data_IF_195383141161
#
_entry.id   IF_195383141161
#
_cell.length_a   1.000
_cell.length_b   1.000
_cell.length_c   1.000
_cell.angle_alpha   90.00
_cell.angle_beta   90.00
_cell.angle_gamma   90.00
#
_symmetry.space_group_name_H-M   'P 1'
#
loop_
_entity.id
_entity.type
_entity.pdbx_description
1 polymer ?
#
# COMPACT_ATOMS: atom_id res chain seq x y z
N UNK A 1 23.77 1.12 -24.20
CA UNK A 1 24.00 0.94 -22.97
C UNK A 1 23.79 2.07 -21.96
N UNK A 2 22.36 2.43 -21.29
CA UNK A 2 22.48 3.43 -20.56
C UNK A 2 23.15 3.21 -19.03
N UNK A 3 23.67 4.04 -18.44
CA UNK A 3 24.64 3.80 -17.59
C UNK A 3 23.63 4.09 -16.09
N UNK A 4 23.34 3.56 -15.47
CA UNK A 4 22.26 3.93 -14.22
C UNK A 4 22.93 4.05 -13.49
N UNK A 5 22.83 5.84 -13.25
CA UNK A 5 23.79 6.42 -12.02
C UNK A 5 23.00 6.61 -11.17
N UNK A 6 23.23 4.88 -9.96
CA UNK A 6 22.96 4.39 -9.16
C UNK A 6 24.13 5.57 -8.08
N UNK A 7 22.94 6.41 -7.32
CA UNK A 7 23.67 7.01 -6.07
C UNK A 7 24.51 6.18 -5.38
N UNK A 8 25.74 6.70 -4.86
CA UNK A 8 26.65 6.31 -3.92
C UNK A 8 26.06 5.52 -2.86
N UNK A 9 27.06 4.31 -2.65
CA UNK A 9 25.72 3.59 -1.16
C UNK A 9 25.80 4.31 -0.14
N UNK A 10 26.88 5.17 0.17
CA UNK A 10 26.76 5.59 1.36
C UNK A 10 25.75 7.01 1.51
N UNK A 11 25.28 7.79 0.28
CA UNK A 11 24.19 8.70 0.20
C UNK A 11 22.58 7.85 0.76
N UNK A 12 23.08 6.10 -0.33
CA UNK A 12 21.65 5.54 -0.43
C UNK A 12 21.26 5.54 1.05
N UNK A 13 22.37 5.23 1.40
CA UNK A 13 21.91 4.58 3.41
C UNK A 13 21.80 5.61 3.96
N UNK A 14 22.22 7.13 4.20
CA UNK A 14 21.98 8.19 4.53
C UNK A 14 20.27 8.82 4.32
N UNK A 15 20.18 8.87 3.08
CA UNK A 15 18.77 9.03 2.31
C UNK A 15 17.47 7.87 2.98
N UNK A 16 17.75 6.78 3.06
CA UNK A 16 16.94 5.57 3.47
C UNK A 16 16.79 5.71 5.32
N UNK A 17 17.74 6.01 5.54
CA UNK A 17 17.93 6.42 7.10
C UNK A 17 16.83 7.64 7.29
N UNK A 18 17.34 8.73 6.86
CA UNK A 18 16.50 9.94 6.89
C UNK A 18 15.06 10.00 6.80
N UNK A 19 14.61 8.88 5.51
CA UNK A 19 13.56 8.89 5.49
C UNK A 19 12.98 8.12 6.58
N UNK A 20 13.10 6.92 7.17
CA UNK A 20 12.91 6.23 8.22
C UNK A 20 12.49 7.05 8.79
N UNK A 21 13.58 7.86 9.97
CA UNK A 21 13.65 8.80 10.74
C UNK A 21 12.49 10.04 10.79
N UNK A 22 12.37 10.25 9.70
CA UNK A 22 10.96 11.34 8.84
C UNK A 22 9.86 10.27 9.62
N UNK A 23 9.21 9.34 9.07
CA UNK A 23 8.15 8.31 9.42
C UNK A 23 8.16 8.15 10.68
N UNK A 24 9.04 7.96 11.53
CA UNK A 24 9.09 7.38 12.94
C UNK A 24 8.94 8.94 13.80
N UNK A 25 9.60 9.93 13.24
CA UNK A 25 9.21 11.25 14.02
C UNK A 25 7.47 11.71 13.94
N UNK A 26 7.07 10.93 12.46
CA UNK A 26 5.42 11.57 12.36
C UNK A 26 4.55 10.57 13.29
N UNK A 27 5.28 9.38 13.45
CA UNK A 27 4.43 8.66 14.07
C UNK A 27 4.42 8.94 15.60
N UNK A 28 5.77 8.90 15.91
CA UNK A 28 5.39 9.91 17.48
C UNK A 28 4.99 10.81 17.93
N UNK A 29 4.80 11.81 16.88
CA UNK A 29 4.58 12.97 17.42
C UNK A 29 3.27 13.29 16.57
N UNK A 30 2.18 12.91 15.62
CA UNK A 30 0.87 13.17 15.27
C UNK A 30 0.02 12.66 16.15
N UNK A 31 -1.28 13.34 16.41
CA UNK A 31 -2.29 12.67 17.52
C UNK A 31 -2.67 11.77 16.29
N UNK A 32 -3.06 10.53 16.79
CA UNK A 32 -3.64 9.20 15.92
C UNK A 32 -4.78 9.28 16.42
N UNK A 33 -5.84 9.75 15.67
CA UNK A 33 -7.63 8.93 16.09
C UNK A 33 -7.64 7.63 15.36
N UNK A 34 -7.47 6.52 15.40
CA UNK A 34 -7.66 5.14 15.21
C UNK A 34 -9.26 4.56 15.25
N UNK A 35 -9.60 4.00 13.95
CA UNK A 35 -10.65 3.56 14.16
C UNK A 35 -10.95 2.19 12.90
N UNK A 36 -11.62 1.16 13.92
CA UNK A 36 -12.20 -0.25 13.35
C UNK A 36 -10.78 -1.00 13.94
N UNK A 37 -9.75 -0.66 15.10
CA UNK A 37 -8.90 -1.18 15.44
C UNK A 37 -9.34 -2.45 15.78
N UNK A 38 -10.05 -3.07 16.15
CA UNK A 38 -11.13 -4.27 16.27
C UNK A 38 -11.01 -5.14 15.00
N UNK A 39 -11.23 -4.31 14.30
CA UNK A 39 -11.14 -5.65 13.08
C UNK A 39 -8.97 -6.12 12.78
N UNK A 40 -8.75 -5.02 12.94
CA UNK A 40 -6.73 -5.24 12.95
C UNK A 40 -6.99 -6.41 13.93
N UNK A 41 -6.86 -6.30 15.32
CA UNK A 41 -6.66 -6.97 16.46
C UNK A 41 -6.71 -8.44 16.02
N UNK A 42 -8.62 -8.76 15.85
CA UNK A 42 -9.01 -9.87 15.66
C UNK A 42 -8.26 -10.82 14.74
N UNK A 43 -7.53 -9.74 13.36
CA UNK A 43 -6.98 -10.60 12.68
C UNK A 43 -5.38 -11.06 13.01
N UNK A 44 -5.23 -9.98 13.64
CA UNK A 44 -3.55 -10.07 14.49
C UNK A 44 -3.80 -11.38 15.53
N UNK A 45 -4.95 -11.54 16.13
CA UNK A 45 -5.05 -12.19 16.96
C UNK A 45 -5.38 -13.81 16.87
N UNK A 46 -5.56 -14.00 15.17
CA UNK A 46 -6.03 -15.22 15.14
C UNK A 46 -4.78 -15.89 14.23
N UNK A 47 -3.12 -14.99 14.84
CA UNK A 47 -2.28 -15.74 14.10
C UNK A 47 -2.06 -16.36 12.63
N UNK A 48 -2.77 -15.61 12.06
CA UNK A 48 -3.26 -16.10 10.46
C UNK A 48 -2.69 -14.70 9.32
N UNK A 49 -2.14 -15.31 8.26
CA UNK A 49 -2.15 -14.18 7.53
C UNK A 49 -3.02 -13.56 6.78
N UNK A 50 -3.35 -12.25 6.64
CA UNK A 50 -4.02 -11.44 5.99
C UNK A 50 -3.16 -10.45 4.71
N UNK A 51 -3.81 -9.68 4.11
CA UNK A 51 -3.87 -8.54 3.31
C UNK A 51 -3.97 -7.23 3.79
N UNK A 52 -3.38 -5.93 3.98
CA UNK A 52 -3.35 -5.00 4.30
C UNK A 52 -3.58 -4.31 2.59
N UNK A 53 -4.56 -3.85 2.32
CA UNK A 53 -4.79 -3.12 0.87
C UNK A 53 -5.26 -1.62 1.29
N UNK A 54 -4.28 -0.58 1.01
CA UNK A 54 -4.31 0.40 0.89
C UNK A 54 -3.77 1.68 -0.61
N UNK A 55 -4.26 2.38 -0.95
CA UNK A 55 -3.97 3.13 -2.39
C UNK A 55 -2.85 3.75 -2.17
N UNK A 56 -2.10 3.86 -2.99
CA UNK A 56 -0.59 4.52 -3.27
C UNK A 56 -0.94 5.51 -2.98
N UNK A 57 -1.46 6.78 -2.67
CA UNK A 57 -1.48 8.03 -2.48
C UNK A 57 -1.65 7.45 -0.80
N UNK A 58 -1.41 6.36 0.37
CA UNK A 58 -1.56 6.80 1.43
C UNK A 58 -0.48 5.79 1.83
N UNK A 59 0.81 5.68 1.11
CA UNK A 59 1.64 4.51 1.08
C UNK A 59 3.01 4.98 2.20
N UNK A 60 2.48 6.34 2.88
CA UNK A 60 4.17 6.60 3.45
C UNK A 60 3.95 6.39 4.94
N UNK A 61 2.82 6.38 5.48
CA UNK A 61 2.64 6.10 6.56
C UNK A 61 2.42 4.90 7.09
N UNK A 62 1.83 3.83 5.74
CA UNK A 62 1.85 2.34 6.07
C UNK A 62 3.47 1.39 7.04
N UNK A 63 4.37 1.95 7.22
CA UNK A 63 5.24 1.13 8.09
C UNK A 63 5.09 1.12 9.04
N UNK A 64 4.12 2.62 10.01
CA UNK A 64 3.71 2.01 11.30
C UNK A 64 3.04 0.45 11.74
N UNK A 65 2.67 0.08 10.62
CA UNK A 65 1.63 -1.11 10.72
C UNK A 65 2.56 -1.89 11.30
N UNK A 66 3.90 -2.18 11.39
CA UNK A 66 5.05 -2.97 11.57
C UNK A 66 5.11 -2.97 13.24
N UNK A 67 4.84 -2.20 13.29
CA UNK A 67 4.73 -1.45 14.93
C UNK A 67 3.74 -2.12 15.67
N UNK A 68 2.21 -2.04 15.37
CA UNK A 68 1.17 -2.68 16.33
C UNK A 68 1.48 -4.51 16.14
N UNK A 69 1.94 -5.29 15.27
CA UNK A 69 2.49 -6.52 15.65
C UNK A 69 3.39 -7.67 15.43
N UNK A 70 3.64 -8.63 15.70
CA UNK A 70 5.09 -8.98 15.82
C UNK A 70 4.85 -10.13 14.50
N UNK A 71 3.99 -10.21 13.42
CA UNK A 71 3.61 -10.72 12.41
C UNK A 71 4.72 -10.10 10.94
N UNK A 72 5.31 -10.86 10.76
CA UNK A 72 6.48 -9.84 8.96
C UNK A 72 5.43 -9.36 8.40
N UNK A 73 5.85 -8.91 7.58
CA UNK A 73 5.15 -7.80 6.73
C UNK A 73 5.75 -8.54 5.23
N UNK A 74 5.29 -8.60 4.49
CA UNK A 74 6.04 -8.62 3.09
C UNK A 74 5.05 -7.46 1.74
N UNK A 75 5.96 -6.61 1.21
CA UNK A 75 5.89 -5.95 0.19
C UNK A 75 6.20 -5.84 -1.29
N UNK A 76 5.43 -5.99 -2.58
CA UNK A 76 5.40 -5.79 -3.19
C UNK A 76 6.39 -4.62 -3.95
N UNK A 77 7.69 -4.41 -3.99
CA UNK A 77 8.40 -3.20 -4.59
C UNK A 77 8.80 -3.36 -6.19
N UNK A 78 8.86 -1.93 -7.04
CA UNK A 78 9.37 -2.10 -8.42
C UNK A 78 10.34 -2.66 -8.75
N UNK A 79 10.91 -3.25 -9.64
CA UNK A 79 12.46 -4.00 -10.05
C UNK A 79 13.23 -2.49 -10.21
N UNK A 80 12.45 -0.87 -10.80
CA UNK A 80 13.03 -0.22 -11.29
C UNK A 80 13.18 1.03 -11.00
N UNK A 81 13.83 1.80 -10.75
CA UNK A 81 13.90 3.47 -10.70
C UNK A 81 14.08 3.31 -9.29
N UNK A 82 13.64 4.28 -8.05
CA UNK A 82 13.54 4.01 -6.92
C UNK A 82 13.45 3.48 -6.06
N UNK A 83 12.87 1.98 -6.30
CA UNK A 83 12.72 0.64 -5.84
C UNK A 83 13.91 0.44 -4.57
N UNK A 84 14.76 0.76 -5.24
CA UNK A 84 16.12 0.32 -4.60
C UNK A 84 16.05 1.08 -3.39
N UNK A 85 15.64 2.12 -3.22
CA UNK A 85 15.98 3.40 -2.21
C UNK A 85 14.74 2.67 -0.96
N UNK A 86 13.49 2.49 -1.65
CA UNK A 86 12.10 2.20 -1.27
C UNK A 86 11.78 1.10 -0.40
N UNK A 87 13.16 0.04 -1.02
CA UNK A 87 13.43 -1.16 -0.29
C UNK A 87 14.12 -1.44 0.91
N UNK A 88 15.32 -0.32 0.84
CA UNK A 88 16.07 -0.46 2.09
C UNK A 88 15.55 0.59 2.70
N UNK A 89 14.65 1.63 2.47
CA UNK A 89 14.03 2.14 3.94
C UNK A 89 12.99 1.08 4.23
N UNK A 90 12.15 0.35 3.82
CA UNK A 90 11.19 -0.74 4.35
C UNK A 90 12.19 -1.35 5.08
N UNK A 91 13.58 -1.87 4.66
CA UNK A 91 14.82 -2.71 5.66
C UNK A 91 14.48 -2.10 7.34
N UNK A 92 14.72 -1.10 7.45
CA UNK A 92 14.77 0.01 8.40
C UNK A 92 13.15 -0.08 9.32
N UNK A 93 12.19 -0.76 8.62
CA UNK A 93 10.85 -1.37 9.40
C UNK A 93 10.96 -2.67 9.94
N UNK A 94 12.01 -3.80 9.64
CA UNK A 94 11.64 -5.09 9.27
C UNK A 94 10.73 -5.19 8.81
N UNK A 95 10.19 -4.70 7.07
CA UNK A 95 9.03 -5.22 5.96
C UNK A 95 10.07 -6.07 4.83
N UNK A 96 9.31 -7.00 4.17
CA UNK A 96 10.38 -7.82 3.79
C UNK A 96 9.71 -6.87 2.13
N UNK A 97 10.83 -7.09 1.03
CA UNK A 97 10.84 -6.47 0.38
C UNK A 97 11.00 -7.13 -0.81
N UNK A 98 9.52 -7.64 -1.60
CA UNK A 98 9.64 -8.35 -2.77
C UNK A 98 10.25 -7.65 -3.89
N UNK A 99 10.84 -8.07 -4.41
CA UNK A 99 11.05 -7.41 -5.77
C UNK A 99 10.14 -7.87 -7.18
N UNK A 100 9.61 -7.22 -7.88
CA UNK A 100 8.63 -7.72 -8.91
C UNK A 100 8.14 -6.46 -10.17
N UNK A 101 7.53 -6.86 -10.91
CA UNK A 101 6.62 -5.64 -11.88
C UNK A 101 5.61 -6.00 -11.77
N UNK A 102 4.74 -5.15 -11.65
CA UNK A 102 2.98 -5.26 -12.23
C UNK A 102 2.79 -5.38 -13.36
N UNK A 103 1.54 -6.37 -13.92
CA UNK A 103 2.46 -6.58 -15.32
C UNK A 103 1.48 -5.18 -16.15
N UNK A 104 2.48 -5.37 -17.31
CA UNK A 104 2.51 -3.95 -18.55
C UNK A 104 1.62 -5.02 -19.92
N UNK A 105 0.19 -4.37 -20.21
CA UNK A 105 -0.61 -4.85 -20.86
C UNK A 105 -0.31 -4.70 -22.27
N UNK A 106 1.02 -3.59 -22.80
CA UNK A 106 1.24 -3.42 -23.73
C UNK A 106 3.01 -4.40 -24.34
N UNK A 107 3.33 -5.48 -23.27
CA UNK A 107 4.67 -6.05 -23.53
C UNK A 107 4.31 -7.08 -23.22
N UNK A 108 4.15 -8.40 -24.21
CA UNK A 108 3.85 -9.65 -23.89
C UNK A 108 5.06 -10.51 -22.73
N UNK A 109 6.66 -10.16 -23.26
CA UNK A 109 7.36 -10.63 -22.58
C UNK A 109 7.48 -10.31 -20.88
N UNK A 110 6.33 -9.26 -20.47
CA UNK A 110 6.38 -8.70 -19.20
C UNK A 110 5.54 -9.49 -18.36
N UNK A 111 4.23 -10.12 -19.18
CA UNK A 111 3.63 -10.93 -18.42
C UNK A 111 4.23 -12.43 -17.35
N UNK A 112 5.24 -12.48 -17.44
CA UNK A 112 5.49 -13.13 -16.61
C UNK A 112 6.27 -12.73 -15.35
N UNK A 113 6.65 -11.79 -15.15
CA UNK A 113 6.81 -10.86 -13.58
C UNK A 113 5.60 -10.71 -13.01
N UNK A 114 4.68 -10.28 -13.43
CA UNK A 114 3.53 -10.12 -12.64
C UNK A 114 3.24 -11.42 -11.83
N UNK A 115 3.29 -12.58 -13.00
CA UNK A 115 2.45 -13.55 -12.73
C UNK A 115 3.38 -14.30 -11.14
N UNK A 116 4.85 -14.19 -11.46
CA UNK A 116 5.97 -14.75 -10.59
C UNK A 116 5.84 -13.90 -9.19
N UNK A 117 5.68 -12.51 -9.24
CA UNK A 117 5.01 -11.48 -7.99
C UNK A 117 3.92 -12.22 -7.42
N UNK A 118 3.14 -12.35 -8.04
CA UNK A 118 1.76 -12.93 -7.75
C UNK A 118 2.03 -14.26 -6.80
N UNK A 119 2.65 -15.23 -7.34
CA UNK A 119 3.11 -16.42 -6.69
C UNK A 119 4.15 -16.47 -5.46
N UNK A 120 5.15 -15.55 -5.28
CA UNK A 120 5.68 -14.84 -4.28
C UNK A 120 4.80 -14.51 -3.05
N UNK A 121 4.07 -13.59 -3.24
CA UNK A 121 2.98 -12.89 -2.59
C UNK A 121 2.32 -14.15 -2.17
N UNK A 122 1.58 -14.68 -3.07
CA UNK A 122 0.91 -16.33 -2.18
C UNK A 122 1.41 -17.02 -1.73
N UNK A 123 3.02 -17.57 -1.56
CA UNK A 123 3.62 -18.37 -1.01
C UNK A 123 3.83 -17.56 0.49
N UNK A 124 4.22 -16.51 0.45
CA UNK A 124 4.34 -15.56 1.92
C UNK A 124 3.43 -15.82 2.20
N UNK A 125 2.25 -15.54 2.59
CA UNK A 125 0.63 -15.34 3.23
C UNK A 125 0.22 -17.03 3.26
N UNK A 126 1.02 -17.91 2.98
CA UNK A 126 0.74 -19.51 3.33
C UNK A 126 1.67 -19.67 4.07
N UNK A 127 2.97 -19.12 4.27
CA UNK A 127 3.59 -19.28 5.14
C UNK A 127 3.18 -18.04 6.21
N UNK A 128 1.98 -17.85 6.56
CA UNK A 128 1.91 -16.62 7.90
C UNK A 128 2.44 -15.41 7.35
N UNK A 129 2.81 -14.94 6.32
CA UNK A 129 3.52 -13.56 6.21
C UNK A 129 2.85 -12.90 6.00
N UNK A 130 1.87 -11.77 6.46
CA UNK A 130 0.91 -10.64 6.26
C UNK A 130 1.85 -9.82 5.16
N UNK A 131 0.80 -9.47 3.70
CA UNK A 131 1.12 -8.96 2.67
C UNK A 131 0.35 -7.50 2.84
N UNK A 132 1.69 -6.58 1.92
CA UNK A 132 1.16 -5.07 1.90
C UNK A 132 0.85 -4.77 0.63
N UNK A 133 -0.26 -4.49 0.45
CA UNK A 133 -0.59 -4.05 -1.15
C UNK A 133 -1.02 -2.67 -1.60
N UNK A 134 -0.64 -2.28 -2.83
CA UNK A 134 -1.27 -1.52 -3.46
C UNK A 134 -2.53 -1.79 -4.61
N UNK A 135 -3.92 -1.81 -4.54
CA UNK A 135 -4.69 -2.13 -5.64
C UNK A 135 -4.36 -1.54 -6.86
N UNK A 136 -4.23 -0.13 -6.76
CA UNK A 136 -4.33 0.39 -7.96
C UNK A 136 -3.00 0.25 -8.80
N UNK A 137 -2.07 -0.40 -8.17
CA UNK A 137 -0.91 -0.49 -8.67
C UNK A 137 -0.02 0.64 -9.68
N UNK A 138 1.09 0.52 -9.62
CA UNK A 138 2.40 1.60 -9.90
C UNK A 138 1.64 2.50 -10.77
N UNK A 139 0.76 1.98 -11.77
CA UNK A 139 0.52 3.10 -13.01
C UNK A 139 -0.67 3.53 -12.77
N UNK A 140 -1.56 3.06 -12.04
CA UNK A 140 -3.11 3.53 -11.77
C UNK A 140 -4.02 2.50 -13.05
N UNK A 141 -5.06 3.59 -13.10
CA UNK A 141 -6.00 4.81 -12.54
C UNK A 141 -5.68 4.67 -10.96
N UNK A 142 -6.04 6.17 -10.52
CA UNK A 142 -5.99 6.51 -8.86
C UNK A 142 -7.14 5.81 -7.99
N UNK A 143 -6.91 5.25 -7.34
CA UNK A 143 -7.91 4.71 -6.26
C UNK A 143 -8.78 3.96 -6.99
N UNK A 144 -8.11 2.54 -8.30
CA UNK A 144 -9.12 1.59 -8.92
C UNK A 144 -8.48 0.30 -8.75
N UNK A 145 -8.90 -0.49 -8.28
CA UNK A 145 -8.58 -1.59 -7.85
C UNK A 145 -7.85 -2.69 -8.92
N UNK A 146 -7.08 -2.93 -9.11
CA UNK A 146 -6.71 -4.15 -10.46
C UNK A 146 -7.22 -5.74 -9.55
N UNK A 147 -7.04 -6.54 -10.27
CA UNK A 147 -7.80 -7.58 -10.25
C UNK A 147 -6.87 -8.83 -9.41
N UNK A 148 -5.48 -8.23 -9.15
CA UNK A 148 -4.46 -8.92 -8.46
C UNK A 148 -4.65 -9.22 -7.13
N UNK A 149 -5.22 -8.19 -6.93
CA UNK A 149 -5.61 -8.25 -5.14
C UNK A 149 -6.48 -9.50 -4.58
N UNK A 150 -7.80 -9.16 -5.52
CA UNK A 150 -8.67 -10.24 -5.56
C UNK A 150 -7.94 -11.74 -5.53
N UNK A 151 -7.42 -11.86 -7.08
CA UNK A 151 -6.71 -13.32 -6.91
C UNK A 151 -5.35 -13.55 -6.34
N UNK A 152 -5.02 -12.52 -5.58
CA UNK A 152 -4.05 -13.04 -4.06
C UNK A 152 -4.63 -13.25 -2.92
N UNK A 153 -5.81 -12.78 -2.67
CA UNK A 153 -6.85 -12.91 -1.83
C UNK A 153 -7.30 -14.65 -1.45
N UNK A 154 -7.53 -14.70 -2.76
CA UNK A 154 -8.31 -16.00 -3.43
C UNK A 154 -7.36 -16.93 -3.30
N UNK A 155 -6.42 -16.94 -4.12
CA UNK A 155 -5.53 -17.85 -4.19
C UNK A 155 -4.51 -18.47 -2.84
N UNK A 156 -4.42 -17.21 -1.42
CA UNK A 156 -4.02 -17.45 -0.64
C UNK A 156 -4.87 -18.18 0.39
N UNK A 157 -5.79 -18.15 0.42
CA UNK A 157 -7.09 -18.30 1.16
C UNK A 157 -7.22 -16.95 2.74
N UNK A 158 -6.77 -16.38 2.56
CA UNK A 158 -6.55 -14.80 3.67
C UNK A 158 -7.37 -13.79 2.86
N UNK A 159 -8.00 -13.11 4.22
CA UNK A 159 -8.72 -12.14 3.76
C UNK A 159 -8.26 -10.90 3.52
N UNK A 160 -8.60 -9.88 3.32
CA UNK A 160 -8.17 -8.68 2.53
C UNK A 160 -8.72 -7.15 4.11
N UNK A 161 -7.91 -6.42 4.59
CA UNK A 161 -7.93 -5.40 5.40
C UNK A 161 -8.19 -4.06 4.67
N UNK A 162 -9.02 -3.30 4.25
CA UNK A 162 -9.10 -2.29 3.57
C UNK A 162 -8.00 -1.17 5.25
N UNK A 163 -7.90 -0.57 4.54
CA UNK A 163 -6.45 0.45 5.48
C UNK A 163 -5.92 1.96 4.77
N UNK A 164 -6.42 2.94 5.79
CA UNK A 164 -6.38 3.97 5.27
C UNK A 164 -5.78 4.81 6.24
N UNK A 165 -4.94 6.27 5.89
CA UNK A 165 -4.84 7.26 6.42
C UNK A 165 -4.97 8.45 6.09
N UNK A 166 -5.25 9.67 6.64
CA UNK A 166 -4.80 10.90 6.48
C UNK A 166 -4.28 11.84 7.53
N UNK A 167 -3.53 13.30 7.43
CA UNK A 167 -3.38 14.22 8.56
C UNK A 167 -3.84 15.21 8.22
N UNK A 168 -4.09 16.03 8.76
CA UNK A 168 -4.93 17.86 8.88
C UNK A 168 -3.76 18.19 8.09
N UNK A 169 -2.20 18.54 8.67
CA UNK A 169 -1.39 18.76 8.06
C UNK A 169 -0.56 18.59 6.65
N UNK A 170 -0.67 18.27 5.93
CA UNK A 170 0.24 17.69 5.11
C UNK A 170 -0.23 18.14 3.51
N UNK A 171 0.59 18.13 2.68
CA UNK A 171 0.94 18.34 1.19
C UNK A 171 0.12 17.44 0.02
N UNK A 172 -0.51 17.61 -0.06
CA UNK A 172 -1.15 16.24 -1.54
C UNK A 172 -0.09 16.41 -3.09
N UNK A 173 0.61 15.71 -3.07
CA UNK A 173 1.43 15.78 -3.80
C UNK A 173 0.75 15.94 -5.74
N UNK A 174 1.28 16.56 -6.89
CA UNK A 174 0.54 16.74 -8.12
C UNK A 174 1.00 15.37 -8.79
N UNK A 175 1.98 14.20 -8.00
CA UNK A 175 1.88 12.86 -8.60
C UNK A 175 0.72 12.27 -9.55
N UNK A 176 0.84 11.14 -10.16
CA UNK A 176 -0.69 10.59 -10.56
C UNK A 176 -1.56 9.95 -9.39
N UNK A 177 -0.80 9.28 -8.27
CA UNK A 177 -0.90 8.63 -7.51
C UNK A 177 -1.78 10.06 -6.39
N UNK A 178 -1.34 11.15 -6.00
CA UNK A 178 -1.88 12.09 -5.40
C UNK A 178 -1.31 11.91 -3.75
N UNK A 179 0.34 11.39 -3.63
CA UNK A 179 0.35 10.76 -2.71
C UNK A 179 0.65 11.95 -1.33
N UNK A 180 0.35 11.54 -0.28
CA UNK A 180 0.25 12.84 0.72
C UNK A 180 1.11 12.35 1.61
N UNK A 181 1.75 14.13 1.47
CA UNK A 181 3.29 14.19 2.50
C UNK A 181 2.34 14.82 3.76
N UNK A 182 2.33 13.95 4.70
CA UNK A 182 2.29 14.85 6.24
C UNK A 182 3.76 15.77 6.06
N UNK A 183 3.12 16.77 6.73
CA UNK A 183 4.08 17.71 7.71
C UNK A 183 4.45 17.20 8.88
N UNK A 184 5.47 17.72 9.61
CA UNK A 184 5.57 17.34 10.99
C UNK A 184 5.71 18.58 11.70
N UNK A 185 4.14 19.03 12.19
CA UNK A 185 3.59 19.48 13.07
C UNK A 185 3.21 18.69 14.27
N UNK A 186 3.80 18.52 14.97
CA UNK A 186 4.12 18.32 16.25
C UNK A 186 2.15 18.19 16.56
N UNK A 187 1.69 17.12 17.13
CA UNK A 187 0.39 17.34 17.57
C UNK A 187 -0.70 17.53 16.81
N UNK A 188 -0.27 17.33 15.44
CA UNK A 188 -1.66 17.87 14.43
C UNK A 188 -2.17 16.67 14.55
N UNK A 189 -3.99 16.98 14.40
CA UNK A 189 -4.83 15.74 14.16
C UNK A 189 -4.08 14.68 12.92
N UNK A 190 -4.38 13.91 13.22
CA UNK A 190 -4.02 12.45 11.98
C UNK A 190 -4.86 11.18 12.29
N UNK A 191 -5.81 10.35 11.36
CA UNK A 191 -6.62 9.65 11.38
C UNK A 191 -6.02 8.41 10.46
N UNK A 192 -6.28 7.03 11.28
CA UNK A 192 -5.58 6.00 10.57
C UNK A 192 -6.99 5.01 10.71
N UNK A 193 -7.20 4.28 9.72
CA UNK A 193 -8.53 3.73 9.68
C UNK A 193 -8.34 2.30 9.15
N UNK A 194 -8.90 1.21 9.75
CA UNK A 194 -8.80 -0.31 9.54
C UNK A 194 -10.39 -0.40 8.93
N UNK A 195 -10.87 -0.73 7.97
CA UNK A 195 -11.96 -1.37 6.82
C UNK A 195 -12.43 -2.77 7.81
N UNK A 196 -13.61 -3.24 7.18
CA UNK A 196 -14.26 -4.70 7.82
C UNK A 196 -12.89 -5.40 7.09
N UNK A 197 -12.64 -6.82 7.33
CA UNK A 197 -12.15 -7.65 6.78
C UNK A 197 -12.82 -8.18 5.38
N UNK A 198 -12.22 -8.41 4.08
CA UNK A 198 -13.26 -8.92 2.95
C UNK A 198 -12.60 -10.37 2.92
N UNK A 199 -13.63 -11.02 2.51
CA UNK A 199 -13.36 -12.58 2.33
C UNK A 199 -13.36 -12.46 0.78
N UNK A 200 -12.47 -13.09 0.14
CA UNK A 200 -13.20 -13.03 -1.66
C UNK A 200 -13.15 -14.15 -1.92
N UNK A 201 -13.97 -14.71 -2.43
CA UNK A 201 -14.84 -16.40 -2.98
C UNK A 201 -14.43 -16.37 -4.14
N UNK A 202 -15.29 -16.91 -5.02
CA UNK A 202 -14.62 -17.95 -6.67
C UNK A 202 -15.33 -16.06 -7.27
N UNK A 203 -15.92 -15.49 -6.97
CA UNK A 203 -15.75 -14.23 -7.62
C UNK A 203 -15.19 -13.38 -7.79
N UNK A 204 -14.09 -13.17 -8.33
CA UNK A 204 -12.76 -12.43 -8.29
C UNK A 204 -13.53 -10.86 -8.59
N UNK A 205 -14.49 -10.59 -9.34
CA UNK A 205 -14.70 -9.37 -9.86
C UNK A 205 -15.33 -8.65 -9.02
N UNK A 206 -16.02 -9.01 -8.48
CA UNK A 206 -17.11 -9.06 -7.20
C UNK A 206 -16.03 -8.22 -5.99
N UNK A 207 -15.47 -10.01 -5.68
CA UNK A 207 -13.85 -9.15 -4.68
C UNK A 207 -13.41 -7.94 -4.82
N UNK A 208 -13.05 -7.82 -6.53
CA UNK A 208 -12.31 -6.44 -6.62
C UNK A 208 -13.02 -4.91 -6.47
N UNK A 209 -14.72 -5.37 -6.79
CA UNK A 209 -15.20 -4.28 -6.32
C UNK A 209 -15.65 -3.45 -5.02
N UNK A 210 -15.62 -4.62 -4.39
CA UNK A 210 -15.97 -5.18 -2.72
C UNK A 210 -14.87 -4.29 -2.04
N UNK A 211 -13.79 -4.72 -2.60
CA UNK A 211 -12.42 -4.08 -2.15
C UNK A 211 -11.77 -2.58 -2.60
N UNK A 212 -12.51 -2.35 -3.44
CA UNK A 212 -12.45 -1.14 -4.26
C UNK A 212 -13.48 0.19 -3.55
N UNK A 213 -14.67 -0.47 -3.38
CA UNK A 213 -15.75 0.45 -2.93
C UNK A 213 -15.25 0.05 -1.44
N UNK A 214 -15.08 -0.37 -0.69
CA UNK A 214 -14.68 -0.34 1.06
C UNK A 214 -13.30 0.64 1.35
N UNK A 215 -12.32 0.49 0.34
CA UNK A 215 -11.38 1.31 0.27
C UNK A 215 -11.25 2.68 -0.17
N UNK A 216 -12.22 3.17 -0.89
CA UNK A 216 -12.56 4.79 -1.44
C UNK A 216 -13.81 5.11 0.21
N UNK A 217 -14.50 3.83 0.75
CA UNK A 217 -15.47 4.73 1.72
C UNK A 217 -14.22 5.42 2.82
N UNK A 218 -13.77 4.08 3.48
CA UNK A 218 -12.97 4.54 4.27
C UNK A 218 -11.84 5.60 3.84
N UNK A 219 -11.36 5.73 2.76
CA UNK A 219 -10.41 7.02 2.23
C UNK A 219 -11.35 8.64 2.22
N UNK A 220 -12.50 8.32 2.01
CA UNK A 220 -13.08 9.31 1.96
C UNK A 220 -13.68 9.77 3.44
N UNK A 221 -14.06 9.14 4.45
CA UNK A 221 -14.02 9.14 5.80
C UNK A 221 -13.02 9.77 6.62
N UNK A 222 -11.73 9.13 5.78
CA UNK A 222 -10.46 9.98 6.41
C UNK A 222 -10.11 11.33 6.04
N UNK A 223 -10.89 11.47 4.95
CA UNK A 223 -10.18 12.96 4.40
C UNK A 223 -10.82 14.15 5.38
N UNK A 224 -12.62 13.38 5.18
CA UNK A 224 -13.44 14.81 6.09
C UNK A 224 -13.26 14.41 7.39
N UNK A 225 -12.23 13.18 8.26
CA UNK A 225 -12.48 13.33 9.56
C UNK A 225 -11.05 14.20 9.74
N UNK A 226 -9.91 14.87 8.84
CA UNK A 226 -9.29 15.76 9.23
C UNK A 226 -9.28 16.99 8.72
N UNK A 227 -10.58 17.43 8.20
CA UNK A 227 -11.34 18.54 7.70
C UNK A 227 -10.66 19.19 6.03
N UNK A 228 -10.06 17.77 4.95
CA UNK A 228 -10.11 18.10 3.78
C UNK A 228 -10.74 17.50 2.83
N UNK A 229 -10.93 18.52 1.69
CA UNK A 229 -11.73 17.75 0.98
C UNK A 229 -11.49 16.55 0.22
N UNK A 230 -12.73 15.52 -0.22
CA UNK A 230 -12.53 14.09 -0.55
C UNK A 230 -11.55 14.38 -1.71
N UNK A 231 -10.80 13.71 -2.39
CA UNK A 231 -10.38 13.57 -4.02
C UNK A 231 -11.10 12.17 -4.51
N UNK A 232 -11.79 12.39 -5.32
CA UNK A 232 -12.73 11.09 -6.06
C UNK A 232 -11.36 10.23 -6.33
N UNK A 233 -12.08 8.93 -6.87
CA UNK A 233 -11.26 8.46 -7.72
C UNK A 233 -10.90 8.37 -9.33
N UNK A 234 -9.83 8.44 -9.85
CA UNK A 234 -9.99 8.84 -11.34
C UNK A 234 -10.74 8.33 -12.06
N UNK A 235 -11.13 8.85 -13.34
CA UNK A 235 -12.40 8.29 -13.79
C UNK A 235 -11.78 7.48 -14.59
N UNK A 236 -12.93 6.51 -14.67
CA UNK A 236 -12.92 4.82 -15.62
C UNK A 236 -12.15 5.17 -17.25
N UNK A 237 -11.30 4.84 -17.57
CA UNK A 237 -10.79 5.51 -18.94
C UNK A 237 -11.47 4.52 -19.82
N UNK A 238 -12.33 5.25 -20.59
CA UNK A 238 -13.26 4.75 -21.54
C UNK A 238 -12.87 3.65 -22.35
N UNK A 239 -13.56 2.47 -22.95
CA UNK A 239 -12.88 1.37 -23.64
C UNK A 239 -12.75 1.83 -24.99
N UNK A 240 -11.92 2.58 -25.22
CA UNK A 240 -11.58 3.18 -26.78
C UNK A 240 -10.19 3.88 -26.61
N UNK A 241 -9.33 4.47 -25.53
CA UNK A 241 -8.24 5.51 -25.23
C UNK A 241 -7.04 4.31 -25.18
N UNK A 242 -7.18 3.25 -25.87
CA UNK A 242 -6.03 2.68 -25.46
C UNK A 242 -4.99 2.72 -27.43
N UNK A 243 -4.69 3.48 -27.61
CA UNK A 243 -3.69 4.09 -29.13
C UNK A 243 -2.36 4.11 -28.84
#
# INVERSE_FOLDING_TARGET
>A
MARKNSLHPFVQSLLTAAAASYIRLLNRTLRWDVRGEEHHEKLITSGKAFIYAFWHSRLLMMPRLQKHHNLPISVLISEHGDGELLARTMDHFNIIARRGSAQNPRKKQKQKGGASALKALVKDAKNGIVIGLTPDGPRGPRQRAQAGVAQLARLAGVPVLPTTYNVKVGKRLKSWDRLILPLPLPFSKAVFIYGEPIYVKDDIEKGRQDIEASLNHITEKADLMVGQDYSPPAPLMAQGDIS
#
